data_IF_675304149589
#
_entry.id   IF_675304149589
#
_cell.length_a   1.000
_cell.length_b   1.000
_cell.length_c   1.000
_cell.angle_alpha   90.00
_cell.angle_beta   90.00
_cell.angle_gamma   90.00
#
_symmetry.space_group_name_H-M   'P 1'
#
loop_
_entity.id
_entity.type
_entity.pdbx_description
1 polymer ?
#
# COMPACT_ATOMS: atom_id res chain seq x y z
N UNK A 1 -4.98 -17.26 9.85
CA UNK A 1 -5.02 -18.92 10.14
C UNK A 1 -5.75 -18.73 11.46
N UNK A 2 -7.00 -19.35 11.24
CA UNK A 2 -7.84 -19.01 12.35
C UNK A 2 -7.65 -20.78 13.58
N UNK A 3 -8.36 -21.08 14.72
CA UNK A 3 -8.12 -21.46 15.69
C UNK A 3 -8.39 -22.84 15.03
N UNK A 4 -10.02 -23.12 14.13
CA UNK A 4 -10.12 -24.20 13.72
C UNK A 4 -9.46 -24.54 12.37
N UNK A 5 -8.51 -23.99 12.01
CA UNK A 5 -7.28 -24.33 11.11
C UNK A 5 -7.99 -23.73 9.64
N UNK A 6 -9.03 -23.06 9.70
CA UNK A 6 -9.37 -22.40 8.12
C UNK A 6 -8.17 -20.76 7.93
N UNK A 7 -8.17 -20.49 6.44
CA UNK A 7 -7.36 -20.17 6.03
C UNK A 7 -8.07 -19.21 5.23
N UNK A 8 -7.51 -17.81 5.73
CA UNK A 8 -8.38 -16.83 4.53
C UNK A 8 -7.08 -15.92 3.85
N UNK A 9 -7.44 -15.06 2.81
CA UNK A 9 -6.34 -14.13 2.28
C UNK A 9 -5.81 -12.92 2.68
N UNK A 10 -6.46 -12.81 3.98
CA UNK A 10 -5.87 -11.54 4.77
C UNK A 10 -7.20 -11.32 6.53
N UNK A 11 -6.19 -11.25 7.47
CA UNK A 11 -6.13 -10.86 8.72
C UNK A 11 -8.05 -10.03 9.36
N UNK A 12 -8.01 -9.49 7.64
CA UNK A 12 -9.39 -7.93 7.59
C UNK A 12 -10.38 -8.80 6.99
N UNK A 13 -10.04 -10.01 6.15
CA UNK A 13 -11.33 -10.73 5.38
C UNK A 13 -11.48 -12.07 6.12
N UNK A 14 -12.15 -12.42 6.94
CA UNK A 14 -12.41 -13.75 7.71
C UNK A 14 -14.13 -13.74 7.82
N UNK A 15 -14.02 -13.95 6.68
CA UNK A 15 -15.32 -14.21 5.72
C UNK A 15 -15.95 -15.42 5.37
N UNK A 16 -15.99 -15.76 5.47
CA UNK A 16 -16.70 -17.36 4.13
C UNK A 16 -15.99 -17.42 2.99
N UNK A 17 -16.72 -16.14 1.85
CA UNK A 17 -16.43 -15.63 0.39
C UNK A 17 -14.44 -15.98 0.78
N UNK A 18 -14.03 -15.15 0.98
CA UNK A 18 -12.46 -14.99 1.15
C UNK A 18 -11.72 -16.40 1.78
N UNK A 19 -12.34 -17.34 2.21
CA UNK A 19 -11.59 -18.69 2.81
C UNK A 19 -11.09 -19.42 1.33
N UNK A 20 -9.83 -20.11 1.52
CA UNK A 20 -8.96 -20.26 1.11
C UNK A 20 -8.57 -21.75 0.96
N UNK A 21 -9.22 -21.81 2.63
CA UNK A 21 -8.54 -23.78 2.55
C UNK A 21 -8.82 -24.04 4.11
N UNK A 22 -8.19 -25.17 4.82
CA UNK A 22 -7.76 -25.69 5.68
C UNK A 22 -6.89 -26.01 6.42
N UNK A 23 -6.05 -26.00 7.29
CA UNK A 23 -4.38 -26.07 6.89
C UNK A 23 -4.34 -27.32 7.66
N UNK A 24 -5.30 -28.46 8.18
CA UNK A 24 -5.74 -29.32 8.54
C UNK A 24 -5.95 -30.61 7.98
N UNK A 25 -6.29 -29.65 6.33
CA UNK A 25 -7.24 -30.51 5.22
C UNK A 25 -6.46 -31.08 3.78
N UNK A 26 -5.84 -29.68 3.97
CA UNK A 26 -5.16 -29.29 2.16
C UNK A 26 -3.51 -28.92 2.30
N UNK A 27 -2.87 -28.95 1.58
CA UNK A 27 -1.54 -28.64 1.49
C UNK A 27 -1.40 -27.18 1.17
N UNK A 28 -0.37 -26.24 1.76
CA UNK A 28 -0.15 -24.97 1.46
C UNK A 28 -0.66 -24.54 0.22
N UNK A 29 0.60 -25.00 -0.54
CA UNK A 29 0.71 -24.71 -1.98
C UNK A 29 -0.29 -25.03 -2.59
N UNK A 30 -1.57 -25.51 -2.35
CA UNK A 30 -2.59 -25.82 -3.15
C UNK A 30 -3.73 -24.75 -2.76
N UNK A 31 -3.25 -24.05 -1.81
CA UNK A 31 -4.42 -22.80 -1.36
C UNK A 31 -4.16 -21.41 -2.09
N UNK A 32 -5.02 -21.16 -2.78
CA UNK A 32 -4.56 -19.98 -3.80
C UNK A 32 -5.67 -19.12 -3.32
N UNK A 33 -4.77 -17.46 -3.17
CA UNK A 33 -5.78 -16.40 -2.83
C UNK A 33 -6.35 -15.35 -4.28
N UNK A 34 -7.82 -15.45 -4.70
CA UNK A 34 -8.23 -15.28 -6.08
C UNK A 34 -9.45 -13.45 -5.18
N UNK A 35 -9.88 -13.98 -4.71
CA UNK A 35 -10.76 -12.76 -4.19
C UNK A 35 -9.84 -11.04 -4.25
N UNK A 36 -9.50 -11.34 -3.25
CA UNK A 36 -8.71 -10.12 -2.60
C UNK A 36 -7.71 -9.50 -3.58
N UNK A 37 -6.34 -10.70 -3.79
CA UNK A 37 -5.78 -10.80 -4.95
C UNK A 37 -6.38 -9.91 -6.34
N UNK A 38 -7.39 -10.06 -6.96
CA UNK A 38 -8.36 -9.27 -7.70
C UNK A 38 -8.64 -8.30 -7.77
N UNK A 39 -9.15 -7.80 -6.26
CA UNK A 39 -9.61 -6.46 -5.67
C UNK A 39 -8.45 -5.74 -5.51
N UNK A 40 -6.88 -6.28 -4.98
CA UNK A 40 -6.14 -5.45 -4.80
C UNK A 40 -5.94 -5.25 -6.00
N UNK A 41 -6.01 -5.18 -7.00
CA UNK A 41 -5.74 -4.77 -8.38
C UNK A 41 -6.45 -3.81 -9.16
N UNK A 42 -7.67 -3.99 -8.69
CA UNK A 42 -8.69 -3.06 -8.98
C UNK A 42 -8.59 -1.98 -8.33
N UNK A 43 -8.04 -0.44 -9.19
CA UNK A 43 -8.22 0.54 -8.45
C UNK A 43 -9.07 2.02 -9.23
N UNK A 44 -9.62 2.98 -9.09
CA UNK A 44 -10.30 3.94 -9.68
C UNK A 44 -9.36 4.47 -10.68
N UNK A 45 -9.73 5.25 -11.73
CA UNK A 45 -9.50 5.53 -12.88
C UNK A 45 -8.34 6.79 -12.39
N UNK A 46 -8.73 7.86 -11.41
CA UNK A 46 -8.13 8.62 -10.37
C UNK A 46 -7.10 7.81 -10.06
N UNK A 47 -6.69 6.63 -9.71
CA UNK A 47 -5.73 5.87 -8.56
C UNK A 47 -4.96 5.08 -9.74
N UNK A 48 -5.28 5.32 -10.69
CA UNK A 48 -4.58 4.85 -12.00
C UNK A 48 -3.63 5.66 -12.28
N UNK A 49 -4.14 7.60 -12.29
CA UNK A 49 -3.78 8.50 -13.06
C UNK A 49 -2.82 9.08 -11.98
N UNK A 50 -2.85 9.06 -10.76
CA UNK A 50 -1.79 9.81 -9.81
C UNK A 50 -0.60 9.71 -9.13
N UNK A 51 0.06 10.15 -9.36
CA UNK A 51 1.91 10.51 -9.06
C UNK A 51 2.32 9.78 -7.88
N UNK A 52 1.13 9.73 -7.11
CA UNK A 52 1.39 8.34 -6.03
C UNK A 52 1.36 6.94 -6.02
N UNK A 53 0.35 6.45 -7.35
CA UNK A 53 0.25 5.07 -7.21
C UNK A 53 1.16 4.29 -7.02
N UNK A 54 2.28 4.61 -7.93
CA UNK A 54 3.83 3.19 -7.07
C UNK A 54 3.88 2.98 -6.02
N UNK A 55 3.66 4.24 -5.35
CA UNK A 55 4.10 3.97 -3.65
C UNK A 55 2.54 3.67 -3.04
N UNK A 56 1.41 4.16 -2.93
CA UNK A 56 -0.07 3.76 -2.50
C UNK A 56 -0.54 2.50 -3.20
N UNK A 57 -0.38 2.22 -4.28
CA UNK A 57 -1.32 1.19 -5.05
C UNK A 57 -3.04 1.28 -4.67
N UNK A 58 -3.46 2.78 -4.49
CA UNK A 58 -4.57 2.72 -4.03
C UNK A 58 -5.35 2.58 -3.04
N UNK A 59 -4.42 2.42 -1.94
CA UNK A 59 -4.48 1.58 -0.86
C UNK A 59 -4.98 0.26 -0.50
N UNK A 60 -5.34 0.15 1.10
CA UNK A 60 -5.66 -1.58 1.38
C UNK A 60 -7.10 -1.40 0.84
N UNK A 61 -7.47 -2.50 0.06
CA UNK A 61 -8.82 -2.61 -0.07
C UNK A 61 -10.09 -1.94 0.98
N UNK A 62 -9.95 -2.73 2.34
CA UNK A 62 -10.08 -2.68 3.20
C UNK A 62 -10.62 -0.91 3.67
N UNK A 63 -10.05 -0.15 3.11
CA UNK A 63 -10.06 1.26 3.27
C UNK A 63 -10.44 2.03 1.80
N UNK A 64 -11.22 0.88 0.97
CA UNK A 64 -11.64 2.03 -0.01
C UNK A 64 -13.00 1.91 0.16
N UNK A 65 -13.54 2.88 0.97
CA UNK A 65 -14.50 3.08 1.11
C UNK A 65 -15.22 4.54 1.11
N UNK A 66 -14.20 5.41 0.41
CA UNK A 66 -14.69 7.29 0.54
C UNK A 66 -15.07 7.03 -0.86
N UNK A 67 -16.04 7.48 -1.65
CA UNK A 67 -16.64 7.43 -2.63
C UNK A 67 -16.30 9.37 -2.85
N UNK A 68 -15.84 9.36 -4.54
CA UNK A 68 -14.93 10.46 -4.98
C UNK A 68 -15.63 10.54 -6.27
N UNK A 69 -16.26 11.30 -6.62
CA UNK A 69 -17.12 11.43 -8.23
C UNK A 69 -17.28 10.01 -9.16
N UNK A 70 -18.18 9.26 -8.27
CA UNK A 70 -18.50 8.09 -8.66
C UNK A 70 -17.51 7.21 -8.80
N UNK A 71 -16.24 7.37 -8.29
CA UNK A 71 -15.38 6.69 -7.59
C UNK A 71 -15.00 6.07 -6.32
N UNK A 72 -14.21 4.84 -6.15
CA UNK A 72 -14.45 4.51 -4.49
C UNK A 72 -12.49 4.51 -4.13
N UNK A 73 -12.27 5.22 -3.38
CA UNK A 73 -10.95 5.57 -3.35
C UNK A 73 -10.73 5.17 -1.50
N UNK A 74 -9.64 4.92 -1.42
CA UNK A 74 -8.89 5.10 0.14
C UNK A 74 -9.29 5.95 0.55
N UNK A 75 -9.96 6.07 1.71
CA UNK A 75 -10.24 7.25 2.96
C UNK A 75 -9.07 7.75 3.15
N UNK A 76 -8.12 7.27 3.25
CA UNK A 76 -6.48 7.40 3.69
C UNK A 76 -6.08 8.38 2.46
N UNK A 77 -6.68 8.54 1.45
CA UNK A 77 -6.13 9.02 0.11
C UNK A 77 -5.58 10.38 0.36
N UNK A 78 -6.13 11.74 0.70
CA UNK A 78 -5.55 12.63 0.70
C UNK A 78 -4.69 12.98 2.10
N UNK A 79 -4.52 12.24 3.27
CA UNK A 79 -3.52 11.96 4.13
C UNK A 79 -2.40 11.50 3.33
N UNK A 80 -2.73 10.58 2.56
CA UNK A 80 -1.31 9.78 1.93
C UNK A 80 -0.93 10.90 0.74
N UNK A 81 -1.44 11.69 -0.13
CA UNK A 81 -1.23 12.76 -0.85
C UNK A 81 -0.17 14.07 -0.22
N UNK A 82 -1.12 13.91 1.10
CA UNK A 82 0.24 15.55 2.07
C UNK A 82 1.25 14.74 2.71
N UNK A 83 1.48 13.36 3.07
CA UNK A 83 2.34 12.74 3.84
C UNK A 83 3.73 12.10 2.33
N UNK A 84 3.18 12.29 1.30
CA UNK A 84 4.01 11.78 0.19
C UNK A 84 4.64 13.01 -0.48
N UNK A 85 3.62 14.37 -0.58
CA UNK A 85 4.70 15.47 -1.40
C UNK A 85 5.64 15.82 -0.16
N UNK A 86 5.16 15.89 1.13
CA UNK A 86 6.10 16.12 1.81
C UNK A 86 7.85 15.25 2.00
N UNK A 87 7.21 13.93 2.20
CA UNK A 87 8.15 13.09 2.15
C UNK A 87 9.34 12.34 1.00
N UNK A 88 8.70 12.36 -0.26
CA UNK A 88 9.30 11.84 -1.02
C UNK A 88 10.41 12.67 -1.65
N UNK A 89 10.57 14.03 -1.74
CA UNK A 89 11.39 14.86 -2.27
C UNK A 89 12.73 14.33 -1.11
N UNK A 90 12.61 14.49 0.32
CA UNK A 90 13.64 14.09 1.12
C UNK A 90 14.26 12.95 0.90
N UNK A 91 13.00 11.39 0.67
CA UNK A 91 13.39 9.70 0.46
C UNK A 91 13.75 10.13 -0.87
N UNK A 92 13.65 10.76 -1.93
CA UNK A 92 14.45 10.65 -3.23
C UNK A 92 16.34 11.13 -2.92
N UNK A 93 16.00 11.94 -2.26
CA UNK A 93 17.41 12.59 -1.55
C UNK A 93 18.35 11.72 -0.92
N UNK A 94 17.69 11.01 0.00
CA UNK A 94 18.40 9.70 1.01
C UNK A 94 19.22 9.07 0.03
N UNK A 95 17.86 8.44 -1.01
CA UNK A 95 18.22 7.59 -2.08
C UNK A 95 19.65 7.75 -2.76
N UNK A 96 19.83 9.19 -3.16
CA UNK A 96 21.08 9.99 -4.12
C UNK A 96 22.24 10.07 -2.95
N UNK A 97 21.88 10.00 -1.78
CA UNK A 97 23.23 10.35 -0.75
C UNK A 97 23.47 9.03 -0.52
N UNK A 98 22.66 7.97 -0.64
CA UNK A 98 22.59 6.61 -0.30
C UNK A 98 24.05 5.78 -1.73
N UNK A 99 23.17 6.01 -2.83
CA UNK A 99 24.00 5.84 -4.31
C UNK A 99 25.52 6.09 -4.44
N UNK A 100 25.73 7.58 -3.63
CA UNK A 100 26.80 8.67 -3.87
C UNK A 100 27.78 7.47 -2.72
N UNK A 101 27.37 7.11 -1.79
CA UNK A 101 28.11 6.57 -0.68
C UNK A 101 28.48 7.44 0.37
N UNK A 102 27.37 8.51 0.31
CA UNK A 102 27.52 9.87 1.46
C UNK A 102 26.85 9.52 2.75
N UNK A 103 27.17 9.36 3.99
CA UNK A 103 26.30 9.37 4.80
C UNK A 103 25.09 10.01 5.01
N UNK A 104 24.08 9.10 5.76
CA UNK A 104 23.21 9.24 5.30
C UNK A 104 22.43 11.10 6.39
N UNK A 105 23.68 10.96 7.26
CA UNK A 105 23.08 12.06 8.16
C UNK A 105 23.33 13.28 7.66
N UNK A 106 24.16 13.74 6.25
CA UNK A 106 23.86 14.84 5.38
C UNK A 106 22.51 15.22 4.84
N UNK A 107 21.69 14.20 4.87
CA UNK A 107 19.94 14.96 4.52
C UNK A 107 19.46 15.73 5.06
N UNK A 108 20.10 16.07 6.84
CA UNK A 108 19.45 17.45 7.42
C UNK A 108 20.13 18.89 6.73
N UNK A 109 21.23 18.70 5.90
CA UNK A 109 22.63 19.78 5.21
C UNK A 109 21.44 19.85 4.02
N UNK A 110 20.92 18.53 3.17
CA UNK A 110 20.11 18.96 1.98
C UNK A 110 19.13 19.49 2.30
N UNK A 111 17.80 19.25 3.56
CA UNK A 111 16.75 19.52 4.02
C UNK A 111 16.78 21.04 4.05
N UNK A 112 17.59 21.88 5.10
CA UNK A 112 17.97 23.20 5.46
C UNK A 112 17.94 23.87 3.60
N UNK A 113 18.59 22.97 2.60
CA UNK A 113 18.64 23.81 1.54
C UNK A 113 17.44 23.79 0.16
N UNK A 114 16.90 22.72 1.11
CA UNK A 114 15.15 22.42 0.16
C UNK A 114 14.44 23.37 0.58
N UNK A 115 14.40 23.74 2.12
CA UNK A 115 12.87 24.79 2.45
C UNK A 115 13.71 26.33 2.74
N UNK A 116 14.96 26.44 1.68
CA UNK A 116 15.25 27.90 2.08
C UNK A 116 15.36 28.27 0.42
N UNK A 117 14.50 27.24 -0.77
CA UNK A 117 14.27 27.82 -1.93
C UNK A 117 12.57 27.74 -2.01
#
# INVERSE_FOLDING_TARGET
VESNGDIYECDHFVYPQYKIGNINKSELKTMNSVQLTAQKKRISAKCQQCAYKPICNGGCPKHRITKVNNETVSYFCEGYKILFSTMVPYMNAMVELAKNRVPLYHIMDVAKQMENN
#
